data_IF_775968010102
#
_entry.id   IF_775968010102
#
_cell.length_a   1.000
_cell.length_b   1.000
_cell.length_c   1.000
_cell.angle_alpha   90.00
_cell.angle_beta   90.00
_cell.angle_gamma   90.00
#
_symmetry.space_group_name_H-M   'P 1'
#
loop_
_entity.id
_entity.type
_entity.pdbx_description
1 polymer ?
#
# COMPACT_ATOMS: atom_id res chain seq x y z
N UNK A 1 -67.92 -15.49 -29.79
CA UNK A 1 -66.91 -14.53 -29.37
C UNK A 1 -66.96 -14.66 -28.14
N UNK A 2 -65.45 -14.91 -27.62
CA UNK A 2 -65.14 -14.88 -26.17
C UNK A 2 -63.61 -15.52 -26.21
N UNK A 3 -62.67 -14.47 -26.49
CA UNK A 3 -61.36 -14.76 -26.17
C UNK A 3 -61.20 -14.12 -24.57
N UNK A 4 -59.73 -15.17 -24.24
CA UNK A 4 -58.88 -15.10 -22.61
C UNK A 4 -57.69 -14.54 -23.27
N UNK A 5 -57.22 -13.61 -22.92
CA UNK A 5 -55.74 -12.82 -22.54
C UNK A 5 -55.49 -12.17 -21.74
N UNK A 6 -54.86 -12.92 -20.85
CA UNK A 6 -55.33 -12.15 -19.33
C UNK A 6 -54.40 -12.62 -18.46
N UNK A 7 -53.31 -12.78 -18.62
CA UNK A 7 -52.58 -14.20 -17.90
C UNK A 7 -50.36 -13.98 -17.95
N UNK A 8 -50.23 -12.53 -18.67
CA UNK A 8 -48.82 -12.79 -19.06
C UNK A 8 -47.70 -11.15 -18.34
N UNK A 9 -48.91 -10.95 -17.71
CA UNK A 9 -47.96 -8.77 -17.06
C UNK A 9 -47.39 -9.53 -15.85
N UNK A 10 -47.48 -10.55 -15.10
CA UNK A 10 -46.93 -10.23 -13.80
C UNK A 10 -45.38 -10.24 -13.52
N UNK A 11 -44.90 -11.29 -14.95
CA UNK A 11 -43.65 -11.99 -14.79
C UNK A 11 -42.77 -10.75 -14.64
N UNK A 12 -43.26 -9.67 -15.51
CA UNK A 12 -42.12 -8.64 -16.34
C UNK A 12 -42.01 -7.79 -15.23
N UNK A 13 -42.38 -7.88 -14.00
CA UNK A 13 -42.13 -6.50 -12.91
C UNK A 13 -41.10 -7.11 -11.89
N UNK A 14 -41.22 -8.58 -12.14
CA UNK A 14 -40.35 -8.66 -10.87
C UNK A 14 -39.08 -9.04 -11.20
N UNK A 15 -38.76 -9.16 -12.32
CA UNK A 15 -37.66 -9.34 -13.51
C UNK A 15 -37.15 -8.05 -13.43
N UNK A 16 -38.10 -6.94 -13.52
CA UNK A 16 -36.98 -5.32 -13.42
C UNK A 16 -36.71 -5.12 -12.35
N UNK A 17 -37.47 -5.53 -11.18
CA UNK A 17 -36.87 -5.08 -9.61
C UNK A 17 -35.60 -5.68 -9.72
N UNK A 18 -35.85 -7.02 -9.59
CA UNK A 18 -34.77 -8.00 -9.48
C UNK A 18 -33.27 -7.33 -10.51
N UNK A 19 -33.29 -7.32 -11.39
CA UNK A 19 -32.43 -6.25 -12.34
C UNK A 19 -31.92 -5.09 -12.02
N UNK A 20 -32.69 -3.72 -11.24
CA UNK A 20 -32.59 -3.00 -10.91
C UNK A 20 -31.18 -3.51 -9.32
N UNK A 21 -31.71 -3.76 -9.04
CA UNK A 21 -30.88 -4.21 -7.61
C UNK A 21 -29.75 -4.88 -7.57
N UNK A 22 -29.23 -6.24 -8.77
CA UNK A 22 -28.55 -6.07 -9.33
C UNK A 22 -27.37 -4.96 -9.78
N UNK A 23 -28.59 -4.56 -11.07
CA UNK A 23 -27.61 -3.10 -10.92
C UNK A 23 -27.13 -2.04 -10.15
N UNK A 24 -27.59 -2.07 -9.09
CA UNK A 24 -26.90 -1.13 -8.39
C UNK A 24 -25.98 -1.80 -7.38
N UNK A 25 -25.69 -3.11 -7.57
CA UNK A 25 -24.67 -3.90 -6.81
C UNK A 25 -23.34 -3.64 -7.78
N UNK A 26 -23.90 -3.83 -8.78
CA UNK A 26 -22.35 -4.20 -9.76
C UNK A 26 -21.92 -2.28 -10.07
N UNK A 27 -22.83 -1.70 -9.75
CA UNK A 27 -22.10 0.32 -9.67
C UNK A 27 -21.46 0.15 -8.57
N UNK A 28 -19.88 0.53 -8.80
CA UNK A 28 -18.98 0.66 -7.11
C UNK A 28 -19.02 2.62 -6.88
N UNK A 29 -19.62 2.50 -5.74
CA UNK A 29 -19.69 3.72 -5.07
C UNK A 29 -18.17 4.99 -5.36
N UNK A 30 -17.79 4.48 -6.57
CA UNK A 30 -16.29 5.34 -6.42
C UNK A 30 -16.63 6.84 -7.93
N UNK A 31 -16.26 7.90 -7.66
CA UNK A 31 -16.23 9.24 -8.28
C UNK A 31 -14.92 8.76 -9.71
N UNK A 32 -14.84 7.97 -9.72
CA UNK A 32 -13.48 7.48 -10.31
C UNK A 32 -14.19 7.26 -12.24
N UNK A 33 -13.79 8.11 -13.21
CA UNK A 33 -14.63 8.64 -14.72
C UNK A 33 -14.46 7.18 -15.11
N UNK A 34 -13.80 6.47 -14.78
CA UNK A 34 -13.77 4.67 -15.45
C UNK A 34 -14.76 4.51 -15.63
N UNK A 35 -16.00 4.41 -14.22
CA UNK A 35 -17.31 3.43 -14.27
C UNK A 35 -18.27 4.60 -15.14
N UNK A 36 -18.12 5.64 -15.48
CA UNK A 36 -18.89 6.06 -16.37
C UNK A 36 -19.29 5.22 -17.36
N UNK A 37 -18.18 4.35 -18.00
CA UNK A 37 -18.06 3.27 -19.61
C UNK A 37 -17.53 1.84 -18.77
N UNK A 38 -17.59 1.96 -17.52
CA UNK A 38 -17.68 0.43 -16.97
C UNK A 38 -18.33 0.30 -16.10
N UNK A 39 -19.07 -0.95 -15.66
CA UNK A 39 -19.79 -1.94 -14.42
C UNK A 39 -19.12 -3.41 -14.56
N UNK A 40 -19.04 -3.13 -12.86
CA UNK A 40 -18.86 -4.91 -12.29
C UNK A 40 -19.41 -6.22 -13.12
N UNK A 41 -19.06 -7.34 -13.47
CA UNK A 41 -19.08 -8.38 -14.09
C UNK A 41 -20.52 -8.99 -12.86
N UNK A 42 -19.51 -9.07 -11.81
CA UNK A 42 -20.14 -9.68 -10.41
C UNK A 42 -20.26 -9.14 -9.42
N UNK A 43 -21.20 -9.04 -8.61
CA UNK A 43 -21.44 -8.43 -7.14
C UNK A 43 -20.10 -9.35 -6.32
N UNK A 44 -19.37 -9.92 -6.71
CA UNK A 44 -18.85 -10.69 -5.72
C UNK A 44 -16.84 -10.80 -6.06
N UNK A 45 -17.28 -10.60 -7.32
CA UNK A 45 -16.09 -10.66 -7.95
C UNK A 45 -15.46 -8.94 -8.41
N UNK A 46 -14.94 -8.08 -7.29
CA UNK A 46 -14.32 -6.33 -7.69
C UNK A 46 -13.40 -6.62 -8.64
N UNK A 47 -12.84 -7.22 -9.23
CA UNK A 47 -11.53 -7.40 -10.15
C UNK A 47 -12.03 -7.48 -11.83
N UNK A 48 -13.43 -7.94 -11.84
CA UNK A 48 -14.22 -8.34 -12.89
C UNK A 48 -15.09 -7.27 -13.61
N UNK A 49 -14.54 -6.38 -14.50
CA UNK A 49 -15.08 -5.44 -14.82
C UNK A 49 -15.57 -4.91 -16.36
N UNK A 50 -16.81 -5.21 -16.66
CA UNK A 50 -17.29 -4.84 -18.32
C UNK A 50 -16.89 -3.79 -18.62
N UNK A 51 -16.85 -3.54 -19.97
CA UNK A 51 -16.93 -2.53 -20.40
C UNK A 51 -18.42 -1.94 -20.84
N UNK A 52 -18.75 -0.53 -21.17
CA UNK A 52 -20.80 -0.83 -21.73
C UNK A 52 -20.42 -0.55 -23.13
N UNK A 53 -19.37 0.24 -23.39
CA UNK A 53 -18.96 0.47 -25.36
C UNK A 53 -18.93 -0.99 -26.13
N UNK A 54 -17.98 -1.62 -25.82
CA UNK A 54 -17.75 -3.12 -26.31
C UNK A 54 -17.74 -4.33 -25.59
N UNK A 55 -18.64 -4.42 -24.62
CA UNK A 55 -18.69 -5.35 -23.55
C UNK A 55 -17.25 -6.20 -23.40
N UNK A 56 -16.45 -5.97 -23.83
CA UNK A 56 -15.12 -6.52 -23.42
C UNK A 56 -15.27 -6.58 -21.53
N UNK A 57 -14.63 -7.75 -20.83
CA UNK A 57 -14.32 -8.01 -19.62
C UNK A 57 -12.87 -8.01 -19.37
N UNK A 58 -12.65 -7.30 -18.24
CA UNK A 58 -11.31 -7.12 -17.90
C UNK A 58 -11.00 -7.31 -16.52
N UNK A 59 -10.20 -8.23 -16.03
CA UNK A 59 -9.62 -9.00 -15.01
C UNK A 59 -8.78 -8.28 -13.89
N UNK A 60 -8.15 -7.10 -14.16
CA UNK A 60 -7.52 -6.50 -12.97
C UNK A 60 -8.98 -4.75 -12.73
N UNK A 61 -9.74 -4.82 -12.45
CA UNK A 61 -10.48 -3.83 -12.12
C UNK A 61 -10.79 -3.05 -13.38
N UNK A 62 -10.67 -1.28 -12.63
CA UNK A 62 -11.31 -0.29 -13.55
C UNK A 62 -10.10 -0.10 -14.59
N UNK A 63 -9.00 -0.04 -13.65
CA UNK A 63 -7.53 0.76 -14.29
C UNK A 63 -7.08 0.05 -16.10
N UNK A 64 -7.56 -1.61 -16.12
CA UNK A 64 -7.45 -2.20 -16.99
C UNK A 64 -8.31 -1.76 -17.65
N UNK A 65 -9.37 -1.38 -17.92
CA UNK A 65 -10.90 -0.82 -18.77
C UNK A 65 -10.35 0.64 -19.20
N UNK A 66 -9.70 1.55 -18.06
CA UNK A 66 -8.99 3.20 -18.36
C UNK A 66 -8.49 2.90 -19.26
N UNK A 67 -7.30 1.86 -19.28
CA UNK A 67 -6.22 1.49 -20.38
C UNK A 67 -7.06 1.07 -21.76
N UNK A 68 -7.78 -0.25 -21.78
CA UNK A 68 -8.96 -0.34 -22.80
C UNK A 68 -9.44 0.40 -23.87
N UNK A 69 -9.61 1.40 -22.78
CA UNK A 69 -10.58 3.05 -23.76
C UNK A 69 -10.05 3.99 -24.02
N UNK A 70 -8.57 4.04 -23.26
CA UNK A 70 -7.38 5.58 -24.18
C UNK A 70 -6.31 4.82 -24.62
N UNK A 71 -6.45 3.43 -25.18
CA UNK A 71 -5.58 2.56 -26.27
C UNK A 71 -4.52 2.68 -25.68
N UNK A 72 -4.34 2.83 -24.30
CA UNK A 72 -2.70 3.25 -24.17
C UNK A 72 -2.29 1.29 -23.08
N UNK A 73 -1.20 1.37 -23.39
CA UNK A 73 -0.77 -0.22 -23.10
C UNK A 73 -1.04 -1.29 -24.55
N UNK A 74 0.72 -2.47 -24.41
CA UNK A 74 0.53 -3.47 -25.13
C UNK A 74 0.03 -4.78 -25.24
N UNK A 75 -0.41 -4.95 -24.11
CA UNK A 75 -0.94 -6.23 -23.33
C UNK A 75 -2.44 -5.88 -23.42
N UNK A 76 -3.10 -5.18 -23.58
CA UNK A 76 -4.65 -4.77 -23.44
C UNK A 76 -5.35 -4.54 -24.74
N UNK A 77 -6.50 -5.18 -24.98
CA UNK A 77 -7.00 -5.14 -26.08
C UNK A 77 -7.65 -4.01 -26.70
N UNK A 78 -7.74 -2.81 -27.42
CA UNK A 78 -8.29 -1.96 -27.61
C UNK A 78 -9.46 -1.86 -28.23
N UNK A 79 -10.30 -0.67 -27.41
CA UNK A 79 -11.63 -0.45 -27.71
C UNK A 79 -12.48 -0.15 -29.03
N UNK A 80 -13.17 -1.50 -29.99
CA UNK A 80 -13.25 -0.70 -31.36
C UNK A 80 -14.25 0.63 -31.28
N UNK A 81 -15.32 0.42 -30.28
CA UNK A 81 -16.35 1.33 -30.00
C UNK A 81 -16.71 2.38 -29.39
N UNK A 82 -15.07 2.85 -29.01
CA UNK A 82 -15.00 4.19 -28.43
C UNK A 82 -14.75 5.57 -29.29
N UNK A 83 -15.41 6.34 -28.56
CA UNK A 83 -15.78 7.73 -28.83
C UNK A 83 -14.31 8.77 -28.90
N UNK A 84 -13.82 9.41 -29.54
CA UNK A 84 -12.48 10.34 -29.47
C UNK A 84 -11.75 10.77 -27.97
N UNK A 85 -13.37 11.70 -27.82
CA UNK A 85 -14.19 12.14 -26.72
C UNK A 85 -13.57 11.42 -25.68
N UNK A 86 -13.98 10.13 -25.09
CA UNK A 86 -13.88 9.08 -24.32
C UNK A 86 -12.25 8.75 -24.01
N UNK A 87 -11.69 8.28 -25.47
CA UNK A 87 -10.05 8.38 -25.41
C UNK A 87 -9.60 9.37 -24.89
N UNK A 88 -9.84 10.39 -25.23
CA UNK A 88 -9.19 11.43 -24.60
C UNK A 88 -9.33 11.57 -23.22
N UNK A 89 -10.87 11.89 -22.75
CA UNK A 89 -11.09 11.55 -21.12
C UNK A 89 -10.06 10.77 -20.37
N UNK A 90 -10.31 9.88 -20.60
CA UNK A 90 -9.87 8.11 -20.52
C UNK A 90 -8.18 8.54 -20.20
N UNK A 91 -7.26 9.24 -21.67
CA UNK A 91 -5.98 9.11 -21.57
C UNK A 91 -5.41 10.43 -20.15
N UNK A 92 -5.99 11.56 -20.51
CA UNK A 92 -5.70 12.54 -19.35
C UNK A 92 -5.87 12.00 -18.12
N UNK A 93 -7.03 11.31 -17.72
CA UNK A 93 -6.61 10.69 -16.46
C UNK A 93 -5.69 9.87 -15.57
N UNK A 94 -5.82 9.08 -16.87
CA UNK A 94 -4.45 8.41 -16.79
C UNK A 94 -2.95 8.97 -16.65
N UNK A 95 -2.57 9.97 -17.14
CA UNK A 95 -1.78 10.59 -17.54
C UNK A 95 -1.92 11.77 -16.00
N UNK A 96 -2.56 12.55 -15.86
CA UNK A 96 -2.28 12.93 -14.08
C UNK A 96 -2.27 11.85 -13.34
N UNK A 97 -2.81 10.92 -12.83
CA UNK A 97 -2.36 9.92 -11.77
C UNK A 97 -0.89 9.64 -12.36
N UNK A 98 -0.58 9.56 -13.61
CA UNK A 98 0.48 8.99 -13.40
C UNK A 98 1.71 9.75 -12.85
N UNK A 99 1.68 11.12 -13.60
CA UNK A 99 2.14 12.58 -13.45
C UNK A 99 2.05 12.84 -11.67
N UNK A 100 1.16 12.66 -11.31
CA UNK A 100 0.76 13.05 -9.29
C UNK A 100 1.82 11.91 -8.71
N UNK A 101 1.94 10.31 -9.36
CA UNK A 101 2.88 9.81 -8.63
C UNK A 101 4.05 9.88 -8.88
N UNK A 102 4.68 10.71 -10.24
CA UNK A 102 5.95 10.97 -10.80
C UNK A 102 6.34 12.07 -9.63
N UNK A 103 5.45 13.01 -9.71
CA UNK A 103 5.41 14.58 -8.87
C UNK A 103 5.89 13.90 -7.04
N UNK A 104 5.65 13.07 -6.87
CA UNK A 104 5.58 12.23 -5.04
C UNK A 104 6.83 11.85 -5.04
N UNK A 105 7.11 11.18 -6.00
CA UNK A 105 8.43 9.95 -6.38
C UNK A 105 9.59 10.96 -6.34
N UNK A 106 9.35 12.53 -7.08
CA UNK A 106 10.67 13.71 -7.06
C UNK A 106 10.53 14.31 -5.78
N UNK A 107 9.66 14.72 -5.32
CA UNK A 107 9.34 15.19 -4.00
C UNK A 107 10.54 14.16 -3.14
N UNK A 108 9.75 12.95 -2.72
CA UNK A 108 10.45 12.01 -1.88
C UNK A 108 11.65 11.65 -2.27
N UNK A 109 12.56 12.01 -3.35
CA UNK A 109 14.02 12.13 -3.32
C UNK A 109 14.34 13.43 -3.20
N UNK A 110 13.88 14.43 -3.52
CA UNK A 110 14.17 15.81 -3.24
C UNK A 110 14.35 15.84 -1.62
N UNK A 111 13.59 16.11 -0.65
CA UNK A 111 13.54 15.27 0.86
C UNK A 111 14.70 14.56 1.05
N UNK A 112 15.02 13.43 0.87
CA UNK A 112 16.15 12.76 0.90
C UNK A 112 16.88 13.40 0.70
N UNK A 113 17.38 13.62 -0.50
CA UNK A 113 18.82 14.74 -1.14
C UNK A 113 19.08 16.31 -0.09
N UNK A 114 17.81 16.71 0.44
CA UNK A 114 18.34 17.57 1.12
C UNK A 114 18.63 17.31 3.12
N UNK A 115 18.81 16.07 3.17
CA UNK A 115 18.99 15.64 4.39
C UNK A 115 20.53 15.36 4.45
N UNK A 116 21.14 16.76 4.76
CA UNK A 116 22.38 16.76 5.24
C UNK A 116 23.06 16.40 6.25
N UNK A 117 23.32 14.68 6.01
CA UNK A 117 24.34 13.97 6.88
C UNK A 117 25.95 14.55 7.09
N UNK A 118 25.97 14.74 7.76
CA UNK A 118 27.78 15.79 8.39
C UNK A 118 28.28 14.65 8.46
N UNK A 119 28.59 14.16 7.44
CA UNK A 119 29.39 12.54 7.45
C UNK A 119 31.20 14.01 7.67
N UNK A 120 31.10 13.52 8.85
CA UNK A 120 32.71 13.42 9.88
C UNK A 120 33.40 12.29 8.69
N UNK A 121 34.88 13.24 8.00
CA UNK A 121 35.34 12.48 6.72
C UNK A 121 35.96 10.95 7.57
N UNK A 122 35.73 9.70 7.29
CA UNK A 122 36.54 8.59 7.37
C UNK A 122 36.84 7.80 6.62
N UNK A 123 37.53 7.31 5.93
CA UNK A 123 38.12 6.99 4.44
C UNK A 123 37.40 5.88 3.91
N UNK A 124 36.73 5.96 3.14
CA UNK A 124 36.44 5.08 2.05
C UNK A 124 37.35 3.93 1.82
N UNK A 125 36.59 2.51 2.43
CA UNK A 125 37.86 0.75 1.80
C UNK A 125 36.61 0.56 0.52
N UNK A 126 37.45 0.68 -0.48
CA UNK A 126 36.61 -0.68 -0.95
C UNK A 126 36.50 -2.21 -1.16
N UNK A 127 35.82 -2.54 -0.62
CA UNK A 127 35.53 -4.24 -0.22
C UNK A 127 34.71 -4.59 -1.66
N UNK A 128 34.85 -5.52 -2.97
CA UNK A 128 34.47 -6.15 -3.82
C UNK A 128 33.86 -7.14 -3.08
N UNK A 129 32.26 -7.71 -3.33
CA UNK A 129 31.96 -8.69 -3.27
C UNK A 129 31.41 -10.04 -4.20
N UNK A 130 32.22 -10.85 -3.71
CA UNK A 130 31.73 -11.48 -5.10
C UNK A 130 30.46 -12.61 -4.46
N UNK A 131 30.10 -13.19 -5.21
CA UNK A 131 28.53 -13.79 -4.72
C UNK A 131 26.81 -12.88 -5.11
N UNK A 132 26.61 -13.38 -6.08
CA UNK A 132 25.26 -12.82 -6.51
C UNK A 132 24.02 -12.48 -5.30
N UNK A 133 23.04 -11.23 -5.58
CA UNK A 133 21.95 -11.30 -5.11
C UNK A 133 21.98 -9.75 -5.73
N UNK A 134 21.28 -9.48 -6.53
CA UNK A 134 20.26 -8.21 -7.16
C UNK A 134 21.15 -7.11 -6.35
N UNK A 135 21.91 -6.59 -7.66
CA UNK A 135 22.84 -5.20 -7.30
C UNK A 135 22.26 -3.68 -6.94
N UNK A 136 21.16 -4.29 -6.52
CA UNK A 136 20.04 -2.71 -6.13
C UNK A 136 20.26 -2.86 -4.28
N UNK A 137 20.74 -1.73 -3.95
CA UNK A 137 21.09 -1.69 -2.57
C UNK A 137 19.70 -0.89 -1.82
N UNK A 138 18.72 -1.86 -1.48
CA UNK A 138 17.77 -1.57 -0.56
C UNK A 138 17.63 -0.47 -0.03
N UNK A 139 17.40 0.39 -0.56
CA UNK A 139 17.26 1.81 -0.05
C UNK A 139 16.77 2.46 1.30
N UNK A 140 17.82 2.25 2.16
CA UNK A 140 17.06 1.64 3.33
C UNK A 140 16.80 3.78 3.99
N UNK A 141 15.88 3.30 4.15
CA UNK A 141 15.03 4.34 5.13
C UNK A 141 15.90 4.71 6.84
N UNK A 142 16.06 6.17 7.21
CA UNK A 142 16.44 6.67 8.77
C UNK A 142 15.95 5.51 9.65
N UNK A 143 14.47 4.95 9.45
CA UNK A 143 14.13 4.17 10.57
C UNK A 143 14.73 2.32 10.40
N UNK A 144 15.29 2.03 9.26
CA UNK A 144 15.97 0.95 9.13
C UNK A 144 17.17 0.85 9.73
N UNK A 145 17.87 1.93 10.80
CA UNK A 145 18.73 1.93 11.17
C UNK A 145 18.63 1.52 12.97
N UNK A 146 17.19 1.20 13.22
CA UNK A 146 16.78 0.84 14.28
C UNK A 146 16.03 -0.71 14.14
N UNK A 147 16.00 -1.41 12.84
CA UNK A 147 15.35 -2.68 12.39
C UNK A 147 16.27 -3.66 12.08
N UNK A 148 17.62 -3.23 11.78
CA UNK A 148 18.35 -3.95 11.37
C UNK A 148 19.60 -5.09 12.46
N UNK A 149 19.78 -5.73 12.06
CA UNK A 149 20.50 -6.51 13.19
C UNK A 149 22.27 -5.89 13.19
N UNK A 150 22.44 -5.64 14.16
CA UNK A 150 24.11 -4.97 14.76
C UNK A 150 24.67 -6.56 14.71
N UNK A 151 25.93 -6.34 14.21
CA UNK A 151 26.63 -6.69 13.94
C UNK A 151 26.30 -8.31 12.96
N UNK A 152 27.42 -8.31 11.81
CA UNK A 152 27.18 -9.70 11.07
C UNK A 152 28.07 -11.00 11.67
N UNK A 153 28.66 -10.71 12.66
CA UNK A 153 29.54 -11.64 13.55
C UNK A 153 29.08 -12.03 14.31
N UNK A 154 27.48 -11.74 15.21
CA UNK A 154 26.66 -12.30 16.27
C UNK A 154 25.50 -13.58 15.71
N UNK A 155 25.68 -14.74 15.96
CA UNK A 155 24.45 -15.85 15.97
C UNK A 155 22.92 -15.20 16.01
N UNK A 156 22.50 -15.40 15.20
CA UNK A 156 21.31 -15.45 15.12
C UNK A 156 20.09 -15.62 16.36
N UNK A 157 20.47 -16.01 17.28
CA UNK A 157 19.94 -16.20 18.83
C UNK A 157 20.43 -14.49 19.37
N UNK A 158 21.80 -14.44 19.13
CA UNK A 158 22.11 -12.70 19.82
C UNK A 158 21.65 -11.90 19.11
N UNK A 159 21.21 -11.74 18.19
CA UNK A 159 20.28 -10.33 17.35
C UNK A 159 18.73 -10.58 17.60
N UNK A 160 18.24 -11.38 18.32
CA UNK A 160 17.15 -11.31 18.30
C UNK A 160 16.78 -10.85 19.84
N UNK A 161 17.77 -11.16 20.69
CA UNK A 161 17.76 -10.38 21.78
C UNK A 161 17.27 -8.49 21.40
N UNK A 162 15.93 -8.51 21.83
CA UNK A 162 15.14 -7.33 21.80
C UNK A 162 15.44 -6.66 23.40
N UNK A 163 16.47 -5.79 23.35
CA UNK A 163 16.55 -5.30 24.57
C UNK A 163 15.19 -4.93 25.32
N UNK A 164 14.95 -5.89 26.83
CA UNK A 164 14.27 -5.57 27.40
C UNK A 164 14.08 -4.55 28.29
N UNK A 165 13.44 -3.75 28.79
CA UNK A 165 13.29 -2.25 29.29
C UNK A 165 13.19 -2.78 30.47
N UNK A 166 13.09 -3.68 31.02
CA UNK A 166 13.35 -4.82 32.10
C UNK A 166 14.18 -4.56 32.86
N UNK A 167 15.43 -4.65 32.28
CA UNK A 167 16.47 -5.20 32.67
C UNK A 167 17.05 -3.80 33.21
N UNK A 168 16.70 -2.60 32.68
CA UNK A 168 16.99 -1.17 32.70
C UNK A 168 16.38 -1.19 33.88
N UNK A 169 14.83 -0.96 34.08
CA UNK A 169 14.31 -0.62 35.75
C UNK A 169 14.67 -1.60 36.81
N UNK A 170 14.84 -2.58 36.20
CA UNK A 170 15.47 -3.37 37.40
C UNK A 170 17.13 -3.49 37.91
N UNK A 171 17.54 -2.44 37.44
CA UNK A 171 19.09 -2.39 37.58
C UNK A 171 18.72 -0.73 38.27
N UNK A 172 18.05 -0.39 37.51
CA UNK A 172 17.53 1.61 38.69
C UNK A 172 16.78 0.83 39.74
N UNK A 173 15.79 -0.09 39.96
CA UNK A 173 15.64 -0.19 41.49
C UNK A 173 16.90 -0.98 42.25
N UNK A 174 17.48 -1.81 41.93
CA UNK A 174 18.65 -2.07 43.03
C UNK A 174 19.41 -1.22 43.07
N UNK A 175 20.07 -0.34 42.19
CA UNK A 175 20.66 0.89 42.43
C UNK A 175 19.88 1.67 43.29
N UNK A 176 18.68 2.05 43.62
CA UNK A 176 18.29 2.72 44.75
C UNK A 176 17.99 2.30 45.71
N UNK A 177 17.99 0.69 45.92
CA UNK A 177 18.08 0.36 47.43
C UNK A 177 18.99 0.21 47.75
N UNK A 178 20.69 0.46 46.76
CA UNK A 178 21.92 0.39 47.16
C UNK A 178 22.15 1.43 48.01
N UNK A 179 21.84 2.63 47.40
CA UNK A 179 21.91 3.90 48.06
C UNK A 179 20.89 4.35 49.11
N UNK A 180 19.81 3.67 49.31
CA UNK A 180 19.18 3.91 50.66
C UNK A 180 20.00 3.13 51.37
N UNK A 181 20.49 1.71 51.32
CA UNK A 181 21.21 0.96 52.53
C UNK A 181 22.70 1.83 52.64
N UNK A 182 23.49 2.15 51.34
CA UNK A 182 24.28 3.00 51.68
C UNK A 182 24.84 4.00 52.61
N UNK A 183 23.53 4.77 52.16
CA UNK A 183 23.16 6.20 53.50
C UNK A 183 22.71 6.27 54.46
N UNK A 184 21.83 4.67 55.04
CA UNK A 184 21.56 4.26 56.56
C UNK A 184 22.71 3.78 56.85
N UNK A 185 23.78 3.09 56.40
CA UNK A 185 25.13 2.90 57.31
C UNK A 185 25.81 4.01 57.52
N UNK A 186 25.81 4.73 56.62
CA UNK A 186 26.48 5.79 56.91
C UNK A 186 26.29 6.89 57.77
N UNK A 187 24.89 7.45 58.19
CA UNK A 187 24.38 7.90 58.64
C UNK A 187 23.93 7.41 60.19
N UNK A 188 23.40 5.92 60.19
CA UNK A 188 23.60 5.22 62.06
C UNK A 188 24.47 4.52 62.08
N UNK A 189 25.15 3.90 61.10
CA UNK A 189 26.81 2.81 61.42
C UNK A 189 27.71 3.81 62.14
N UNK A 190 27.77 5.30 61.79
CA UNK A 190 28.93 5.90 62.13
C UNK A 190 28.08 6.82 63.61
N UNK A 191 27.18 6.30 64.00
CA UNK A 191 26.91 7.03 65.43
C UNK A 191 27.10 5.71 66.46
N UNK A 192 27.42 4.99 66.39
CA UNK A 192 28.02 3.14 66.94
C UNK A 192 29.53 2.63 67.12
N UNK A 193 29.91 3.87 67.28
CA UNK A 193 31.50 4.18 68.08
C UNK A 193 31.85 4.98 68.96
#
# INVERSE_FOLDING_TARGET
MSNPEAAANAGIAAAAAEVSEVDNHLKRKSSDIGWEWGRLCDPHDKNRVKCLLCGQESTAGIYRLKQHLAHVGTSIVKCPKVSEEVKQKCKRNLDETAKKKKDKQQHDKEVRENVQLATVQEEIIEVESIVGSSSTPRKLGPMDKFTRPIDPKLSSAEVKRQQNINDALWKERTHQVQQYVARWMYTHGMLCT
#
